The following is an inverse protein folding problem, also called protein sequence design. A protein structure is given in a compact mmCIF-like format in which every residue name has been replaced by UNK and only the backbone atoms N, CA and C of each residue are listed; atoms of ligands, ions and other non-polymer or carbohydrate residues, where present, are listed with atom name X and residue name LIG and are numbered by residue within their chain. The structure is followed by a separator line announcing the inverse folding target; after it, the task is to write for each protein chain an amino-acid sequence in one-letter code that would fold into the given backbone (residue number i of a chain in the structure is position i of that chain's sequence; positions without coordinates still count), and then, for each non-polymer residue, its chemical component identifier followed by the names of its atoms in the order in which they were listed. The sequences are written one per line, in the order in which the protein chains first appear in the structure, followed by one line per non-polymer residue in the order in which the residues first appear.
data_IF_364581957208
#
_entry.id   IF_364581957208
#
_cell.length_a   1.000
_cell.length_b   1.000
_cell.length_c   1.000
_cell.angle_alpha   90.00
_cell.angle_beta   90.00
_cell.angle_gamma   90.00
#
_symmetry.space_group_name_H-M   'P 1'
#
loop_
_entity.id
_entity.type
_entity.pdbx_description
1 polymer ?
#
# COMPACT_ATOMS: atom_id res chain seq x y z
N UNK A 1 19.56 -22.06 -7.59
CA UNK A 1 20.10 -20.48 -8.24
C UNK A 1 18.56 -20.03 -7.38
N UNK A 2 18.29 -19.19 -7.07
CA UNK A 2 16.86 -18.33 -7.18
C UNK A 2 16.83 -17.76 -8.79
N UNK A 3 15.35 -18.02 -8.83
CA UNK A 3 14.83 -17.74 -10.36
C UNK A 3 14.78 -16.24 -10.26
N UNK A 4 15.22 -15.13 -9.23
CA UNK A 4 15.23 -13.90 -8.94
C UNK A 4 16.65 -13.01 -9.91
N UNK A 5 17.49 -13.93 -10.57
CA UNK A 5 18.45 -13.16 -11.57
C UNK A 5 17.91 -12.94 -12.49
N UNK A 6 17.41 -14.43 -12.82
CA UNK A 6 17.24 -14.32 -14.24
C UNK A 6 15.69 -13.51 -15.18
N UNK A 7 15.17 -12.36 -14.42
CA UNK A 7 14.27 -11.75 -14.62
C UNK A 7 14.69 -10.46 -15.04
N UNK A 8 14.45 -10.15 -15.87
CA UNK A 8 14.79 -8.05 -16.49
C UNK A 8 14.61 -7.27 -15.72
N UNK A 9 13.98 -7.81 -14.44
CA UNK A 9 13.97 -6.35 -13.35
C UNK A 9 15.25 -6.63 -12.25
N UNK A 10 15.83 -7.69 -12.22
CA UNK A 10 16.62 -7.96 -11.47
C UNK A 10 17.84 -6.96 -11.10
N UNK A 11 17.99 -6.69 -9.95
CA UNK A 11 18.77 -5.43 -9.70
C UNK A 11 18.30 -3.95 -9.59
N UNK A 12 16.59 -3.58 -10.32
CA UNK A 12 16.36 -2.67 -10.64
C UNK A 12 15.04 -2.25 -9.58
N UNK A 13 14.45 -3.31 -8.67
CA UNK A 13 13.63 -3.05 -8.01
C UNK A 13 14.79 -3.22 -6.35
N UNK A 14 13.88 -2.65 -5.72
CA UNK A 14 14.67 -2.47 -3.89
C UNK A 14 15.02 -4.07 -3.14
N UNK A 15 14.02 -5.04 -3.77
CA UNK A 15 13.68 -6.56 -3.33
C UNK A 15 14.82 -7.66 -3.96
N UNK A 16 15.28 -6.84 -5.00
CA UNK A 16 16.15 -7.39 -6.26
C UNK A 16 17.34 -6.78 -5.89
N UNK A 17 17.86 -5.91 -5.51
CA UNK A 17 18.83 -5.26 -5.49
C UNK A 17 20.15 -5.85 -3.85
N UNK A 18 21.59 -5.91 -4.37
CA UNK A 18 22.33 -6.29 -3.59
C UNK A 18 23.07 -4.98 -3.05
N UNK A 19 23.77 -4.70 -2.07
CA UNK A 19 24.74 -3.52 -1.38
C UNK A 19 25.89 -3.53 -2.79
N UNK A 20 26.23 -2.29 -2.81
CA UNK A 20 25.94 -1.02 -2.04
C UNK A 20 24.81 -0.25 -2.13
N UNK A 21 24.51 -0.55 -3.42
CA UNK A 21 22.63 0.22 -3.97
C UNK A 21 21.50 -0.27 -3.45
N UNK A 22 21.78 -1.35 -2.53
CA UNK A 22 19.89 -1.72 -1.67
C UNK A 22 20.40 -0.85 -0.24
N UNK A 23 21.58 -0.45 0.42
CA UNK A 23 21.40 0.24 1.84
C UNK A 23 21.26 1.58 0.91
N UNK A 24 21.39 2.18 -0.19
CA UNK A 24 21.04 3.59 -0.44
C UNK A 24 19.94 3.60 -0.90
N UNK A 25 19.81 2.94 -1.94
CA UNK A 25 17.96 2.80 -2.29
C UNK A 25 16.75 2.80 -0.81
N UNK A 26 17.52 1.42 -0.07
CA UNK A 26 16.90 1.43 1.09
C UNK A 26 16.47 2.30 2.02
N UNK A 27 17.45 3.67 2.13
CA UNK A 27 17.93 4.86 3.34
C UNK A 27 16.92 5.84 2.69
N UNK A 28 16.92 5.70 1.39
CA UNK A 28 15.96 6.55 0.43
C UNK A 28 14.58 6.40 0.83
N UNK A 29 14.33 5.40 0.84
CA UNK A 29 12.56 4.68 0.86
C UNK A 29 12.31 4.94 2.42
N UNK A 30 13.03 4.69 3.12
CA UNK A 30 12.69 4.36 4.60
C UNK A 30 12.93 5.98 5.08
N UNK A 31 13.50 6.96 4.78
CA UNK A 31 13.63 8.49 4.94
C UNK A 31 12.09 8.90 4.50
N UNK A 32 11.24 8.25 3.55
CA UNK A 32 9.91 8.64 3.27
C UNK A 32 8.54 8.73 4.33
N UNK A 33 9.39 6.99 5.06
CA UNK A 33 8.48 6.26 6.09
C UNK A 33 8.27 7.30 7.43
N UNK A 34 8.37 8.70 7.70
CA UNK A 34 8.52 9.20 9.15
C UNK A 34 7.36 8.99 9.67
N UNK A 35 7.41 9.40 11.49
CA UNK A 35 6.50 8.61 12.36
C UNK A 35 5.29 9.93 11.85
N UNK A 36 4.96 10.88 11.41
CA UNK A 36 4.15 12.14 11.08
C UNK A 36 3.69 11.73 9.56
N UNK A 37 4.23 11.18 8.69
CA UNK A 37 3.26 9.79 7.45
C UNK A 37 2.48 8.87 8.10
N UNK A 38 3.01 8.16 8.62
CA UNK A 38 2.79 6.87 9.62
C UNK A 38 1.34 7.34 10.32
N UNK A 39 1.48 9.20 11.55
CA UNK A 39 0.33 8.72 11.88
C UNK A 39 -0.45 9.16 11.03
N UNK A 40 -0.13 10.07 9.95
CA UNK A 40 -1.63 10.67 8.86
C UNK A 40 -2.15 9.13 8.17
N UNK A 41 -1.49 8.03 7.65
CA UNK A 41 -1.69 7.13 7.20
C UNK A 41 -2.70 6.53 8.57
N UNK A 42 -2.24 6.15 9.69
CA UNK A 42 -3.07 5.87 10.61
C UNK A 42 -4.51 6.38 10.19
N UNK A 43 -4.55 7.33 10.46
CA UNK A 43 -5.75 8.48 10.93
C UNK A 43 -6.65 8.02 9.50
N UNK A 44 -6.23 8.28 8.67
CA UNK A 44 -7.32 8.23 7.38
C UNK A 44 -7.86 6.66 7.27
N UNK A 45 -6.81 5.37 7.24
CA UNK A 45 -7.22 4.22 7.39
C UNK A 45 -8.08 4.07 8.63
N UNK A 46 -8.14 4.75 9.48
CA UNK A 46 -9.04 4.47 10.60
C UNK A 46 -10.00 5.33 10.60
N UNK A 47 -10.24 5.65 10.14
CA UNK A 47 -11.61 6.90 9.71
C UNK A 47 -12.07 6.14 8.61
N UNK A 48 -11.36 5.32 7.57
CA UNK A 48 -12.28 4.47 6.52
C UNK A 48 -12.66 3.10 7.17
N UNK A 49 -12.01 2.92 7.89
CA UNK A 49 -12.45 1.29 8.77
C UNK A 49 -13.41 1.83 9.04
N UNK A 50 -13.90 2.65 9.81
CA UNK A 50 -14.91 2.45 10.92
C UNK A 50 -16.32 2.55 9.38
N UNK A 51 -16.10 3.60 8.67
CA UNK A 51 -16.97 4.03 7.45
C UNK A 51 -17.52 2.93 6.83
N UNK A 52 -16.75 1.55 6.35
CA UNK A 52 -16.79 0.65 5.46
C UNK A 52 -17.56 -0.73 7.14
N UNK A 53 -17.03 -0.36 8.09
CA UNK A 53 -17.49 -1.56 9.07
C UNK A 53 -19.63 -0.51 9.52
N UNK A 54 -19.60 0.70 9.62
CA UNK A 54 -20.65 0.99 9.38
C UNK A 54 -21.58 0.97 8.16
N UNK A 55 -21.25 0.83 7.21
CA UNK A 55 -21.60 0.52 6.40
C UNK A 55 -22.39 -1.22 6.45
N UNK A 56 -21.80 -2.14 7.18
CA UNK A 56 -22.42 -3.90 6.95
C UNK A 56 -23.54 -3.51 7.77
N UNK A 57 -24.35 -4.17 7.25
CA UNK A 57 -25.95 -4.68 7.61
C UNK A 57 -25.88 -5.47 8.40
N UNK A 58 -25.93 -6.17 9.61
CA UNK A 58 -25.84 -7.19 10.54
C UNK A 58 -26.80 -8.39 10.08
N UNK A 59 -26.09 -9.58 10.18
CA UNK A 59 -27.27 -10.90 9.32
C UNK A 59 -27.00 -10.56 7.69
N UNK A 60 -26.93 -9.71 7.42
CA UNK A 60 -26.50 -9.71 5.70
C UNK A 60 -25.22 -10.83 5.16
N UNK A 61 -25.19 -11.36 4.63
CA UNK A 61 -23.97 -11.73 4.07
C UNK A 61 -23.29 -10.71 2.56
N UNK A 62 -22.60 -10.56 3.00
CA UNK A 62 -21.62 -10.08 1.94
C UNK A 62 -20.30 -10.59 1.74
N UNK A 63 -19.54 -10.13 0.57
CA UNK A 63 -18.33 -10.57 0.08
C UNK A 63 -17.09 -9.76 0.90
N UNK A 64 -16.41 -10.02 2.36
CA UNK A 64 -15.59 -9.16 2.50
C UNK A 64 -14.21 -8.87 1.98
N UNK A 65 -13.75 -9.70 0.59
CA UNK A 65 -12.41 -9.32 0.32
C UNK A 65 -12.81 -8.20 -0.79
N UNK A 66 -14.03 -7.87 -0.87
CA UNK A 66 -14.30 -6.74 -2.18
C UNK A 66 -14.78 -5.72 -1.46
N UNK A 67 -15.44 -6.08 -0.69
CA UNK A 67 -16.23 -4.69 0.34
C UNK A 67 -15.77 -4.20 1.16
N UNK A 68 -14.36 -4.83 1.57
CA UNK A 68 -13.62 -4.45 2.72
C UNK A 68 -12.18 -4.42 2.16
N UNK A 69 -11.63 -5.57 2.67
CA UNK A 69 -10.04 -6.06 2.76
C UNK A 69 -9.42 -5.83 1.83
N UNK A 70 -10.00 -5.26 0.61
CA UNK A 70 -8.63 -4.69 -0.66
C UNK A 70 -9.11 -3.40 -0.70
N UNK A 71 -9.63 -2.41 0.27
CA UNK A 71 -9.50 -1.32 0.37
C UNK A 71 -8.92 -0.40 0.67
N UNK A 72 -8.56 -1.35 2.27
CA UNK A 72 -7.64 -0.19 3.11
C UNK A 72 -6.60 -0.30 2.72
N UNK A 73 -5.67 -1.71 2.30
CA UNK A 73 -4.45 -1.59 1.84
C UNK A 73 -4.00 -0.68 0.49
N UNK A 74 -5.21 -0.65 0.00
CA UNK A 74 -4.97 -0.03 -1.19
C UNK A 74 -4.94 1.37 -0.97
N UNK A 75 -5.58 2.25 -0.18
CA UNK A 75 -5.57 3.36 0.32
C UNK A 75 -4.21 4.01 1.09
N UNK A 76 -3.93 2.83 1.77
CA UNK A 76 -2.50 2.83 2.25
C UNK A 76 -1.46 3.60 1.87
N UNK A 77 -1.37 2.42 0.39
CA UNK A 77 -0.52 2.40 -0.91
C UNK A 77 -1.09 4.01 -1.75
N UNK A 78 -1.92 4.12 -1.61
CA UNK A 78 -2.06 5.67 -2.05
C UNK A 78 -1.56 6.72 -1.28
N UNK A 79 -1.85 6.67 0.02
CA UNK A 79 -1.32 8.10 1.09
C UNK A 79 0.29 7.67 0.77
N UNK A 80 1.10 6.66 0.58
CA UNK A 80 2.48 6.85 0.75
C UNK A 80 2.95 7.25 -0.27
N UNK A 81 2.68 7.10 -1.47
CA UNK A 81 2.83 7.17 -3.08
C UNK A 81 2.49 8.81 -3.10
N UNK A 82 1.46 9.49 -2.31
CA UNK A 82 1.24 10.70 -2.35
C UNK A 82 -0.03 11.29 -3.99
N UNK A 83 -0.81 9.99 -4.01
CA UNK A 83 -1.54 9.78 -4.86
C UNK A 83 -3.04 10.82 -4.44
N UNK A 84 -3.25 11.46 -5.46
CA UNK A 84 -4.57 12.90 -5.55
C UNK A 84 -5.92 11.22 -5.05
N UNK A 85 -6.71 11.68 -4.01
CA UNK A 85 -7.80 10.83 -3.49
C UNK A 85 -8.53 11.03 -4.91
N UNK A 86 -8.70 11.95 -5.47
CA UNK A 86 -9.27 11.90 -7.34
C UNK A 86 -9.29 10.79 -8.20
N UNK A 87 -8.19 10.30 -8.11
CA UNK A 87 -7.58 8.97 -8.84
C UNK A 87 -7.52 8.00 -8.71
N UNK A 88 -7.31 7.88 -7.15
CA UNK A 88 -7.96 6.14 -6.56
C UNK A 88 -8.40 5.03 -7.27
N UNK A 89 -9.70 5.72 -7.63
CA UNK A 89 -10.57 4.56 -8.22
C UNK A 89 -10.09 4.02 -9.27
N UNK A 90 -9.29 4.79 -10.25
CA UNK A 90 -8.48 4.50 -11.72
C UNK A 90 -7.42 3.43 -11.37
N UNK A 91 -6.51 3.76 -10.31
CA UNK A 91 -5.70 2.39 -9.60
C UNK A 91 -6.44 1.18 -9.00
N UNK A 92 -7.56 0.95 -8.61
CA UNK A 92 -8.60 0.10 -8.40
C UNK A 92 -8.88 -0.80 -9.15
N UNK A 93 -9.14 -0.26 -10.31
CA UNK A 93 -9.71 -0.42 -11.54
C UNK A 93 -8.72 -0.55 -12.91
N UNK A 94 -7.26 -1.31 -12.70
CA UNK A 94 -5.76 -1.13 -13.62
C UNK A 94 -5.49 -2.56 -12.88
#
# INVERSE_FOLDING_TARGET
GTLLQDLSIAGQLLNMMDDPRHAAVRRLVSSGLTPRMLHRVEDDLRDRARRLLDAVVPGRPFDFVTEIAAEVPMQMICILLGVPESERHWLFEA
#
